data_IF_388546961284
#
_entry.id   IF_388546961284
#
_cell.length_a   1.000
_cell.length_b   1.000
_cell.length_c   1.000
_cell.angle_alpha   90.00
_cell.angle_beta   90.00
_cell.angle_gamma   90.00
#
_symmetry.space_group_name_H-M   'P 1'
#
loop_
_entity.id
_entity.type
_entity.pdbx_description
1 polymer ?
#
# COMPACT_ATOMS: atom_id res chain seq x y z
N UNK A 1 -42.99 -11.57 -5.62
CA UNK A 1 -41.84 -11.08 -4.25
C UNK A 1 -40.82 -11.82 -4.65
N UNK A 2 -39.82 -12.04 -5.19
CA UNK A 2 -38.67 -12.31 -5.80
C UNK A 2 -37.78 -10.99 -6.39
N UNK A 3 -36.63 -10.76 -5.04
CA UNK A 3 -35.79 -10.11 -5.67
C UNK A 3 -35.34 -9.66 -4.10
N UNK A 4 -34.33 -10.78 -3.72
CA UNK A 4 -33.55 -10.46 -2.91
C UNK A 4 -32.29 -11.65 -3.29
N UNK A 5 -31.69 -11.39 -4.22
CA UNK A 5 -30.30 -11.95 -4.83
C UNK A 5 -29.52 -11.33 -5.19
N UNK A 6 -29.06 -9.90 -4.10
CA UNK A 6 -28.44 -9.33 -4.49
C UNK A 6 -27.13 -9.07 -3.57
N UNK A 7 -27.83 -9.37 -2.44
CA UNK A 7 -26.94 -9.35 -0.91
C UNK A 7 -25.84 -10.14 -1.13
N UNK A 8 -25.18 -11.37 -1.78
CA UNK A 8 -23.78 -12.16 -1.73
C UNK A 8 -23.10 -11.65 -2.52
N UNK A 9 -22.51 -10.66 -2.95
CA UNK A 9 -20.97 -10.64 -3.42
C UNK A 9 -19.99 -9.33 -2.98
N UNK A 10 -20.53 -8.45 -2.02
CA UNK A 10 -19.88 -7.78 -1.33
C UNK A 10 -18.89 -7.96 0.07
N UNK A 11 -19.84 -8.68 0.96
CA UNK A 11 -18.89 -8.79 1.97
C UNK A 11 -17.42 -9.86 2.07
N UNK A 12 -16.80 -10.10 0.92
CA UNK A 12 -15.67 -11.02 1.41
C UNK A 12 -13.93 -10.18 1.10
N UNK A 13 -14.25 -9.28 1.03
CA UNK A 13 -12.67 -7.63 0.48
C UNK A 13 -12.31 -7.41 2.32
N UNK A 14 -13.07 -7.89 3.59
CA UNK A 14 -12.44 -7.73 4.98
C UNK A 14 -11.96 -8.46 5.53
N UNK A 15 -11.46 -8.97 5.09
CA UNK A 15 -10.51 -9.97 6.06
C UNK A 15 -9.18 -10.23 5.75
N UNK A 16 -8.19 -9.36 5.23
CA UNK A 16 -6.70 -9.38 5.18
C UNK A 16 -6.20 -8.13 5.37
N UNK A 17 -6.06 -8.20 6.61
CA UNK A 17 -5.71 -7.07 7.32
C UNK A 17 -4.41 -8.04 7.81
N UNK A 18 -3.03 -7.90 6.88
CA UNK A 18 -2.23 -8.49 6.86
C UNK A 18 -1.21 -7.40 7.33
N UNK A 19 -0.81 -7.54 8.35
CA UNK A 19 -0.21 -6.38 8.85
C UNK A 19 0.98 -6.38 7.85
N UNK A 20 1.25 -5.74 7.09
CA UNK A 20 1.92 -5.25 6.22
C UNK A 20 3.46 -5.47 6.81
N UNK A 21 4.51 -6.39 6.91
CA UNK A 21 5.39 -6.83 7.62
C UNK A 21 7.02 -5.98 6.85
N UNK A 22 6.49 -4.65 6.27
CA UNK A 22 7.76 -4.06 6.00
C UNK A 22 9.12 -3.95 6.07
N UNK A 23 9.50 -4.24 7.50
CA UNK A 23 10.50 -4.50 7.81
C UNK A 23 11.80 -5.75 7.41
N UNK A 24 10.73 -7.07 6.58
CA UNK A 24 11.58 -8.13 6.21
C UNK A 24 12.35 -7.83 4.72
N UNK A 25 11.09 -6.70 4.23
CA UNK A 25 11.43 -6.97 2.68
C UNK A 25 11.38 -5.01 2.00
N UNK A 26 12.18 -3.99 3.00
CA UNK A 26 12.11 -3.11 2.96
C UNK A 26 13.11 -2.69 1.97
N UNK A 27 14.38 -3.36 2.01
CA UNK A 27 15.33 -2.94 0.73
C UNK A 27 14.51 -2.89 -0.66
N UNK A 28 13.89 -4.27 -0.88
CA UNK A 28 13.65 -4.64 -2.40
C UNK A 28 12.21 -3.66 -2.19
N UNK A 29 11.62 -3.22 -1.21
CA UNK A 29 10.34 -2.42 -1.51
C UNK A 29 10.65 -0.86 -2.02
N UNK A 30 11.82 -0.75 -1.07
CA UNK A 30 12.12 1.20 -1.41
C UNK A 30 12.67 1.40 -2.81
N UNK A 31 13.61 0.19 -3.11
CA UNK A 31 14.07 -0.13 -4.62
C UNK A 31 12.99 0.40 -5.67
N UNK A 32 12.00 -0.67 -5.74
CA UNK A 32 10.57 -0.40 -6.09
C UNK A 32 9.89 0.99 -6.07
N UNK A 33 9.88 1.53 -4.65
CA UNK A 33 9.17 3.06 -4.66
C UNK A 33 10.09 3.96 -5.09
N UNK A 34 11.35 3.82 -5.74
CA UNK A 34 12.05 4.85 -6.32
C UNK A 34 11.42 5.21 -7.95
N UNK A 35 11.33 3.48 -8.00
CA UNK A 35 11.34 3.34 -9.38
C UNK A 35 9.75 3.71 -9.80
N UNK A 36 8.92 3.67 -8.54
CA UNK A 36 7.42 4.36 -9.16
C UNK A 36 7.06 5.68 -8.84
N UNK A 37 7.83 5.83 -8.16
CA UNK A 37 7.59 7.16 -7.18
C UNK A 37 9.01 8.27 -7.35
N UNK A 38 9.37 8.74 -8.69
CA UNK A 38 10.12 9.50 -8.75
C UNK A 38 10.83 10.27 -7.60
N UNK A 39 9.90 10.95 -7.38
CA UNK A 39 9.88 12.58 -6.69
C UNK A 39 10.12 12.03 -5.02
N UNK A 40 10.10 10.76 -4.78
CA UNK A 40 10.61 10.29 -3.74
C UNK A 40 12.24 10.19 -3.20
N UNK A 41 12.78 11.04 -2.82
CA UNK A 41 14.26 10.98 -2.54
C UNK A 41 14.76 9.90 -1.50
N UNK A 42 15.91 8.77 -1.99
CA UNK A 42 16.43 8.49 -0.60
C UNK A 42 16.29 8.50 1.07
N UNK A 43 16.34 10.12 1.02
CA UNK A 43 16.21 10.29 2.33
C UNK A 43 14.55 10.68 3.17
N UNK A 44 13.61 10.38 1.88
CA UNK A 44 12.39 10.50 2.69
C UNK A 44 11.91 9.03 2.66
N UNK A 45 12.67 8.00 1.93
CA UNK A 45 12.94 6.45 2.26
C UNK A 45 13.82 6.45 3.39
N UNK A 46 14.19 6.60 3.30
CA UNK A 46 15.20 6.55 5.36
C UNK A 46 14.15 6.53 6.31
N UNK A 47 13.55 7.54 6.34
CA UNK A 47 12.17 7.83 7.12
C UNK A 47 11.20 6.94 7.74
N UNK A 48 10.54 6.67 6.30
CA UNK A 48 9.64 5.73 5.93
C UNK A 48 9.28 4.74 6.26
N UNK A 49 10.81 3.81 6.58
CA UNK A 49 11.03 2.52 7.53
C UNK A 49 10.19 2.44 8.82
N UNK A 50 9.87 3.28 9.77
CA UNK A 50 9.28 3.56 10.80
C UNK A 50 7.84 3.13 10.67
N UNK A 51 7.18 3.01 9.62
CA UNK A 51 5.70 2.43 9.57
C UNK A 51 4.97 2.67 8.47
N UNK A 52 4.21 1.74 8.04
CA UNK A 52 2.84 1.85 6.52
C UNK A 52 2.30 3.25 6.82
N UNK A 53 1.74 3.83 7.45
CA UNK A 53 1.49 5.00 7.74
C UNK A 53 2.05 6.21 7.21
N UNK A 54 3.28 6.20 8.02
CA UNK A 54 4.15 7.47 7.57
C UNK A 54 4.75 7.65 6.01
N UNK A 55 5.12 6.02 5.57
CA UNK A 55 5.28 5.59 4.43
C UNK A 55 4.12 6.57 3.08
N UNK A 56 2.77 5.81 3.81
CA UNK A 56 1.48 6.14 2.84
C UNK A 56 0.99 8.15 2.87
N UNK A 57 1.39 8.57 3.68
CA UNK A 57 1.11 9.92 3.90
C UNK A 57 2.19 10.54 2.85
N UNK A 58 3.69 10.03 3.30
CA UNK A 58 4.61 11.01 2.60
C UNK A 58 4.61 10.52 1.26
N UNK A 59 4.23 9.07 0.89
CA UNK A 59 3.92 8.90 -0.53
C UNK A 59 2.81 9.47 -1.28
N UNK A 60 2.32 9.92 -1.06
CA UNK A 60 0.87 10.56 -0.71
C UNK A 60 1.03 12.06 -1.62
N UNK A 61 1.70 12.44 -0.54
CA UNK A 61 2.62 14.07 -0.86
C UNK A 61 3.22 14.28 -1.77
N UNK A 62 3.85 13.08 -1.99
CA UNK A 62 5.25 13.44 -3.08
C UNK A 62 4.33 12.65 -4.42
N UNK A 63 3.72 11.92 -4.57
CA UNK A 63 3.10 11.20 -5.94
C UNK A 63 1.29 11.82 -5.89
N UNK A 64 1.03 12.33 -5.48
CA UNK A 64 -0.52 12.91 -5.37
C UNK A 64 -1.51 12.00 -5.58
N UNK A 65 -0.67 10.46 -5.55
CA UNK A 65 -2.13 9.64 -5.74
C UNK A 65 -2.90 9.56 -4.16
N UNK A 66 -4.21 8.78 -4.14
CA UNK A 66 -4.84 8.72 -3.02
C UNK A 66 -4.38 7.72 -2.19
N UNK A 67 -4.35 7.41 -0.38
CA UNK A 67 -3.84 6.67 0.43
C UNK A 67 -4.34 5.59 -0.08
N UNK A 68 -5.47 5.03 -0.58
CA UNK A 68 -5.77 3.84 -1.29
C UNK A 68 -5.42 3.13 -2.06
N UNK A 69 -4.67 3.82 -3.06
CA UNK A 69 -4.25 3.52 -5.10
C UNK A 69 -2.54 3.34 -3.96
N UNK A 70 -2.27 3.83 -3.12
CA UNK A 70 -0.52 3.65 -2.64
C UNK A 70 -0.86 2.55 -1.66
N UNK A 71 -2.07 2.21 -0.28
CA UNK A 71 -1.78 1.27 0.14
C UNK A 71 -2.09 0.10 -0.75
N UNK A 72 -2.79 -0.16 -1.82
CA UNK A 72 -3.00 -0.99 -2.61
C UNK A 72 -1.75 -1.36 -3.62
N UNK A 73 -1.11 -0.75 -4.04
CA UNK A 73 0.23 -0.92 -4.64
C UNK A 73 1.00 -1.31 -3.93
N UNK A 74 1.49 -0.79 -2.39
CA UNK A 74 2.47 -1.33 -1.57
C UNK A 74 1.77 -2.74 -1.39
N UNK A 75 0.68 -3.08 -0.80
CA UNK A 75 0.00 -4.68 -0.53
C UNK A 75 0.48 -5.42 -1.88
N UNK A 76 0.00 -4.76 -2.86
CA UNK A 76 0.28 -5.73 -4.45
C UNK A 76 1.69 -5.89 -4.59
N UNK A 77 2.40 -4.99 -4.31
CA UNK A 77 3.60 -5.00 -4.60
C UNK A 77 4.44 -6.25 -3.32
N UNK A 78 4.24 -6.29 -2.29
CA UNK A 78 4.77 -6.75 -1.27
C UNK A 78 4.20 -8.24 -1.31
N UNK A 79 2.65 -8.20 -2.12
CA UNK A 79 2.44 -9.94 -2.39
C UNK A 79 2.99 -10.69 -3.15
N UNK A 80 3.69 -9.94 -3.90
CA UNK A 80 4.32 -10.38 -5.28
C UNK A 80 6.09 -10.85 -4.60
N UNK A 81 6.73 -10.29 -3.96
CA UNK A 81 7.54 -10.40 -3.05
C UNK A 81 7.99 -11.88 -1.86
#
# INVERSE_FOLDING_TARGET
MQHKEKEHIENKKEAEESDLKLGTNWNNLSGRIKKEFPNVSNSDLQFMSRGENELIGRLQIKSGKTKSQIREWVRSTAKIM
#
